data_IF_300021590891
#
_entry.id   IF_300021590891
#
_cell.length_a   1.000
_cell.length_b   1.000
_cell.length_c   1.000
_cell.angle_alpha   90.00
_cell.angle_beta   90.00
_cell.angle_gamma   90.00
#
_symmetry.space_group_name_H-M   'P 1'
#
loop_
_entity.id
_entity.type
_entity.pdbx_description
1 polymer ?
#
# COMPACT_ATOMS: atom_id res chain seq x y z
N UNK A 1 -9.36 -60.67 -32.38
CA UNK A 1 -9.46 -58.89 -32.62
C UNK A 1 -10.36 -58.79 -31.28
N UNK A 2 -9.83 -58.32 -29.99
CA UNK A 2 -9.88 -57.79 -29.14
C UNK A 2 -9.20 -56.89 -28.30
N UNK A 3 -8.16 -56.73 -28.81
CA UNK A 3 -6.87 -55.87 -27.62
C UNK A 3 -6.52 -54.36 -28.22
N UNK A 4 -7.70 -53.87 -29.60
CA UNK A 4 -7.23 -52.55 -29.58
C UNK A 4 -8.27 -51.67 -29.05
N UNK A 5 -9.58 -52.10 -28.70
CA UNK A 5 -10.61 -51.67 -27.95
C UNK A 5 -10.23 -50.98 -26.50
N UNK A 6 -9.33 -51.91 -25.94
CA UNK A 6 -8.97 -52.09 -24.42
C UNK A 6 -8.24 -50.37 -24.51
N UNK A 7 -7.24 -50.79 -25.17
CA UNK A 7 -5.48 -49.55 -25.52
C UNK A 7 -6.53 -47.90 -25.60
N UNK A 8 -7.43 -48.25 -26.76
CA UNK A 8 -8.25 -46.95 -26.67
C UNK A 8 -9.14 -46.51 -25.61
N UNK A 9 -9.59 -47.25 -24.36
CA UNK A 9 -10.04 -46.41 -23.77
C UNK A 9 -9.00 -46.43 -22.59
N UNK A 10 -8.14 -46.62 -22.51
CA UNK A 10 -7.18 -46.40 -20.89
C UNK A 10 -6.28 -45.26 -22.03
N UNK A 11 -6.21 -44.77 -23.14
CA UNK A 11 -5.48 -43.42 -23.52
C UNK A 11 -6.71 -42.60 -23.24
N UNK A 12 -7.85 -42.84 -23.80
CA UNK A 12 -8.91 -42.23 -22.91
C UNK A 12 -8.96 -41.22 -21.83
N UNK A 13 -9.00 -42.34 -21.30
CA UNK A 13 -9.15 -41.75 -19.42
C UNK A 13 -7.55 -41.37 -18.68
N UNK A 14 -6.90 -41.96 -19.46
CA UNK A 14 -5.12 -41.34 -19.16
C UNK A 14 -5.51 -39.30 -19.14
N UNK A 15 -5.99 -39.38 -20.57
CA UNK A 15 -5.92 -38.13 -21.28
C UNK A 15 -6.43 -37.23 -20.56
N UNK A 16 -7.94 -37.71 -20.02
CA UNK A 16 -9.12 -36.76 -19.10
C UNK A 16 -8.30 -36.39 -17.89
N UNK A 17 -7.96 -37.22 -17.61
CA UNK A 17 -6.87 -37.39 -16.09
C UNK A 17 -5.91 -36.06 -16.16
N UNK A 18 -5.36 -36.36 -16.94
CA UNK A 18 -3.92 -34.79 -17.34
C UNK A 18 -4.70 -33.78 -17.29
N UNK A 19 -5.57 -33.64 -18.65
CA UNK A 19 -6.38 -32.41 -18.73
C UNK A 19 -7.09 -31.48 -17.20
N UNK A 20 -7.84 -32.38 -16.44
CA UNK A 20 -8.23 -32.51 -15.27
C UNK A 20 -7.22 -31.92 -14.24
N UNK A 21 -6.00 -32.47 -14.08
CA UNK A 21 -5.00 -31.85 -13.34
C UNK A 21 -4.24 -31.06 -13.46
N UNK A 22 -4.19 -30.55 -15.07
CA UNK A 22 -3.91 -29.24 -16.12
C UNK A 22 -4.59 -28.14 -15.52
N UNK A 23 -6.20 -28.81 -15.29
CA UNK A 23 -7.25 -27.15 -15.60
C UNK A 23 -7.49 -27.54 -13.50
N UNK A 24 -6.80 -28.04 -12.90
CA UNK A 24 -6.95 -28.21 -11.31
C UNK A 24 -5.45 -26.87 -10.92
N UNK A 25 -4.19 -27.50 -12.12
CA UNK A 25 -3.07 -26.70 -11.65
C UNK A 25 -3.45 -25.28 -11.89
N UNK A 26 -4.12 -25.03 -13.32
CA UNK A 26 -4.43 -23.45 -13.82
C UNK A 26 -5.72 -22.71 -12.89
N UNK A 27 -6.22 -23.62 -12.49
CA UNK A 27 -6.94 -23.41 -11.58
C UNK A 27 -6.34 -22.74 -9.79
N UNK A 28 -5.77 -23.78 -9.71
CA UNK A 28 -4.70 -22.99 -8.36
C UNK A 28 -3.51 -22.05 -8.65
N UNK A 29 -3.34 -21.89 -10.19
CA UNK A 29 -2.07 -20.66 -10.21
C UNK A 29 -3.66 -19.58 -10.78
N UNK A 30 -4.45 -19.80 -10.99
CA UNK A 30 -5.39 -18.79 -11.57
C UNK A 30 -6.01 -17.89 -10.41
N UNK A 31 -6.44 -18.84 -9.43
CA UNK A 31 -6.86 -18.28 -8.25
C UNK A 31 -5.75 -17.67 -7.42
N UNK A 32 -4.57 -17.76 -7.55
CA UNK A 32 -3.51 -16.82 -7.07
C UNK A 32 -3.42 -15.53 -7.77
N UNK A 33 -3.86 -15.26 -9.09
CA UNK A 33 -4.11 -13.64 -9.80
C UNK A 33 -5.23 -12.68 -9.47
N UNK A 34 -6.23 -12.88 -8.66
CA UNK A 34 -6.56 -11.97 -8.00
C UNK A 34 -5.88 -11.27 -7.29
N UNK A 35 -4.69 -10.44 -7.02
CA UNK A 35 -3.67 -9.73 -6.41
C UNK A 35 -4.36 -8.09 -6.15
N UNK A 36 -5.02 -8.89 -5.21
CA UNK A 36 -5.30 -7.42 -4.05
C UNK A 36 -4.98 -8.48 -2.85
N UNK A 37 -3.23 -9.26 -2.95
CA UNK A 37 -2.75 -9.17 -2.20
C UNK A 37 -2.84 -8.96 -0.70
N UNK A 38 -3.62 -9.07 0.49
CA UNK A 38 -3.29 -8.74 1.49
C UNK A 38 -1.96 -8.92 1.60
N UNK A 39 -1.17 -8.36 2.09
CA UNK A 39 0.60 -8.69 2.67
C UNK A 39 0.51 -9.72 3.92
N UNK A 40 1.05 -10.49 3.63
CA UNK A 40 2.02 -11.77 4.21
C UNK A 40 1.89 -11.55 5.39
N UNK A 41 2.19 -10.35 6.01
CA UNK A 41 1.96 -9.95 7.23
C UNK A 41 0.57 -10.32 7.75
N UNK A 42 -0.20 -9.51 7.08
CA UNK A 42 -1.64 -9.90 7.63
C UNK A 42 -2.65 -10.99 6.82
N UNK A 43 -1.77 -11.68 6.40
CA UNK A 43 -3.09 -13.16 6.26
C UNK A 43 -3.12 -13.79 7.26
N UNK A 44 -4.43 -14.01 7.08
CA UNK A 44 -5.15 -14.89 7.88
C UNK A 44 -5.62 -13.54 8.78
N UNK A 45 -5.28 -12.53 8.96
CA UNK A 45 -5.87 -11.24 10.20
C UNK A 45 -7.26 -10.86 9.89
N UNK A 46 -7.51 -10.61 8.74
CA UNK A 46 -8.26 -9.76 7.98
C UNK A 46 -9.24 -10.81 7.36
N UNK A 47 -10.78 -10.35 7.08
CA UNK A 47 -12.26 -10.81 6.91
C UNK A 47 -12.55 -10.16 5.35
N UNK A 48 -12.01 -10.69 4.58
CA UNK A 48 -12.65 -9.44 3.35
C UNK A 48 -14.11 -9.55 3.23
N UNK A 49 -14.98 -10.56 4.00
CA UNK A 49 -16.38 -10.04 4.13
C UNK A 49 -16.82 -9.57 5.09
N UNK A 50 -16.13 -8.89 5.86
CA UNK A 50 -16.45 -7.89 6.94
C UNK A 50 -16.42 -6.47 5.84
N UNK A 51 -17.44 -5.53 6.62
CA UNK A 51 -17.43 -4.30 5.63
C UNK A 51 -17.64 -3.48 7.31
N UNK A 52 -16.53 -1.77 6.82
CA UNK A 52 -16.79 -1.31 8.34
C UNK A 52 -16.70 0.20 7.67
N UNK A 53 -18.03 0.95 8.19
CA UNK A 53 -17.95 2.43 7.50
C UNK A 53 -16.50 3.40 8.40
N UNK A 54 -15.92 3.96 7.05
CA UNK A 54 -14.56 4.88 6.93
C UNK A 54 -15.30 6.00 6.74
N UNK A 55 -14.79 6.89 7.35
CA UNK A 55 -15.10 8.24 6.55
C UNK A 55 -13.60 9.01 6.16
N UNK A 56 -13.13 9.03 4.90
CA UNK A 56 -12.28 9.60 4.23
C UNK A 56 -11.94 10.91 4.08
N UNK A 57 -11.18 12.29 4.23
CA UNK A 57 -10.94 13.22 4.14
C UNK A 57 -9.82 13.60 2.87
N UNK A 58 -10.14 14.35 1.72
CA UNK A 58 -9.15 14.87 1.18
C UNK A 58 -9.69 16.23 0.45
N UNK A 59 -8.53 16.74 0.66
CA UNK A 59 -8.48 18.64 -0.27
C UNK A 59 -10.19 19.50 0.70
N UNK A 60 -10.12 18.94 1.79
CA UNK A 60 -11.33 20.24 2.71
C UNK A 60 -12.93 19.03 2.42
N UNK A 61 -12.60 18.02 1.09
CA UNK A 61 -13.91 17.19 1.30
C UNK A 61 -13.94 15.92 2.32
N UNK A 62 -15.29 15.99 2.61
CA UNK A 62 -15.22 14.24 3.68
C UNK A 62 -16.72 13.29 2.66
N UNK A 63 -16.13 12.47 2.67
CA UNK A 63 -16.53 11.07 1.79
C UNK A 63 -16.88 9.96 3.13
N UNK A 64 -18.29 9.34 3.10
CA UNK A 64 -18.04 8.28 4.20
C UNK A 64 -18.75 6.84 2.96
N UNK A 65 -17.89 5.89 3.50
CA UNK A 65 -17.85 5.19 2.21
C UNK A 65 -17.75 3.69 3.35
N UNK A 66 -18.75 2.10 3.11
CA UNK A 66 -18.27 1.10 3.46
C UNK A 66 -17.07 0.34 3.02
N UNK A 67 -16.07 -0.41 3.58
CA UNK A 67 -15.33 -0.63 3.48
C UNK A 67 -14.59 -2.08 3.65
N UNK A 68 -14.47 -2.70 2.81
CA UNK A 68 -13.74 -4.07 2.95
C UNK A 68 -12.52 -4.60 3.97
N UNK A 69 -12.57 -5.55 4.70
CA UNK A 69 -10.62 -5.19 5.67
C UNK A 69 -9.89 -5.75 4.30
N UNK A 70 -10.37 -6.71 3.62
CA UNK A 70 -9.48 -7.03 2.59
C UNK A 70 -8.55 -5.84 1.05
N UNK A 71 -9.63 -4.78 1.89
CA UNK A 71 -9.31 -3.31 0.56
C UNK A 71 -8.17 -2.60 0.90
N UNK A 72 -7.54 -1.96 0.45
CA UNK A 72 -6.13 -0.77 1.47
C UNK A 72 -7.29 0.46 1.09
N UNK A 73 -6.82 1.46 1.78
CA UNK A 73 -7.15 2.58 2.76
C UNK A 73 -6.72 3.50 1.13
N UNK A 74 -6.25 2.78 0.41
CA UNK A 74 -5.87 3.88 -1.14
C UNK A 74 -6.97 3.91 -2.44
N UNK A 75 -7.19 2.31 -2.47
CA UNK A 75 -7.64 1.96 -3.28
C UNK A 75 -9.30 2.41 -3.29
N UNK A 76 -9.90 2.61 -2.12
CA UNK A 76 -10.78 3.28 -1.65
C UNK A 76 -10.86 4.68 -1.79
N UNK A 77 -9.54 5.51 -1.44
CA UNK A 77 -9.51 6.78 -1.77
C UNK A 77 -9.62 7.11 -3.74
N UNK A 78 -8.45 6.26 -4.25
CA UNK A 78 -8.37 6.29 -5.65
C UNK A 78 -10.58 6.12 -6.68
N UNK A 79 -10.95 5.09 -5.62
CA UNK A 79 -12.72 5.26 -6.08
C UNK A 79 -13.43 6.12 -5.84
N UNK A 80 -12.94 7.15 -4.86
CA UNK A 80 -13.68 8.17 -4.51
C UNK A 80 -13.28 9.63 -4.94
N UNK A 81 -11.78 9.69 -5.30
CA UNK A 81 -11.53 10.99 -5.70
C UNK A 81 -10.42 10.81 -7.03
N UNK A 82 -10.29 10.60 -8.32
CA UNK A 82 -9.61 10.74 -9.69
C UNK A 82 -7.92 10.84 -9.23
N UNK A 83 -7.55 11.81 -8.22
CA UNK A 83 -6.75 12.67 -7.92
C UNK A 83 -6.22 12.54 -6.95
N UNK A 84 -6.16 11.60 -6.46
CA UNK A 84 -5.43 10.41 -4.94
C UNK A 84 -3.80 10.28 -5.71
N UNK A 85 -2.84 10.88 -4.98
CA UNK A 85 -1.51 10.66 -5.37
C UNK A 85 -0.88 9.39 -4.85
N UNK A 86 -0.36 8.21 -5.51
CA UNK A 86 -0.29 7.02 -5.62
C UNK A 86 0.97 6.76 -6.31
N UNK A 87 1.90 5.89 -6.25
CA UNK A 87 3.30 5.38 -6.90
C UNK A 87 3.53 4.12 -6.65
N UNK A 88 4.06 3.39 -5.97
CA UNK A 88 4.79 2.32 -5.61
C UNK A 88 3.85 1.23 -4.90
N UNK A 89 2.96 1.29 -4.22
CA UNK A 89 1.65 0.19 -3.88
C UNK A 89 2.16 -0.66 -3.18
N UNK A 90 3.31 -0.86 -2.52
CA UNK A 90 4.36 -1.53 -2.06
C UNK A 90 4.25 -1.03 -0.13
N UNK A 91 4.03 0.30 0.05
CA UNK A 91 4.06 1.03 1.38
C UNK A 91 5.72 1.70 1.64
N UNK A 92 6.48 1.83 0.87
CA UNK A 92 8.04 2.04 0.47
C UNK A 92 8.38 3.71 0.62
N UNK A 93 7.55 4.21 -1.26
CA UNK A 93 7.54 5.55 -1.30
C UNK A 93 7.38 6.61 -0.32
N UNK A 94 6.23 6.51 0.14
CA UNK A 94 5.18 7.36 0.93
C UNK A 94 4.38 8.23 0.15
N UNK A 95 4.49 8.42 -1.23
CA UNK A 95 3.16 9.20 -1.75
C UNK A 95 2.33 9.24 -1.98
N UNK A 96 1.77 8.16 -1.20
CA UNK A 96 0.33 7.47 -1.18
C UNK A 96 -0.08 7.69 0.94
N UNK A 97 1.12 8.58 0.90
CA UNK A 97 0.92 9.11 2.76
C UNK A 97 -0.28 9.63 3.10
N UNK A 98 -1.02 9.21 4.09
CA UNK A 98 -2.21 10.09 5.33
C UNK A 98 -1.95 9.69 6.16
N UNK A 99 -3.07 10.07 7.15
CA UNK A 99 -2.94 10.06 8.16
C UNK A 99 -4.50 9.45 8.40
N UNK A 100 -4.39 8.97 9.73
CA UNK A 100 -5.61 8.41 10.93
C UNK A 100 -5.95 9.41 11.48
N UNK A 101 -6.43 10.16 11.77
CA UNK A 101 -7.14 11.37 12.28
C UNK A 101 -8.02 10.19 13.34
N UNK A 102 -8.55 9.30 13.53
CA UNK A 102 -9.65 8.63 14.50
C UNK A 102 -9.22 7.24 14.42
N UNK A 103 -9.30 6.63 15.09
CA UNK A 103 -10.09 4.89 15.25
C UNK A 103 -8.55 3.88 14.83
N UNK A 104 -7.37 4.92 15.04
CA UNK A 104 -6.15 4.02 14.79
C UNK A 104 -6.28 2.34 15.67
N UNK A 105 -6.52 2.23 16.28
CA UNK A 105 -6.80 0.98 17.01
C UNK A 105 -7.80 -0.33 16.58
N UNK A 106 -8.67 0.68 15.50
CA UNK A 106 -9.10 -0.44 14.45
C UNK A 106 -8.71 -0.44 13.07
N UNK A 107 -7.38 -0.04 12.84
CA UNK A 107 -6.22 -0.15 11.73
C UNK A 107 -5.19 -1.15 12.07
N UNK A 108 -5.16 -1.96 11.21
CA UNK A 108 -3.75 -2.65 10.54
C UNK A 108 -2.63 -2.06 9.55
N UNK A 109 -1.57 -1.98 9.78
CA UNK A 109 -0.30 -1.59 8.95
C UNK A 109 0.10 -2.90 8.41
N UNK A 110 0.23 -3.31 7.01
CA UNK A 110 1.44 -3.69 6.98
C UNK A 110 2.98 -3.87 6.79
N UNK A 111 3.59 -3.26 5.51
CA UNK A 111 4.82 -2.89 4.99
C UNK A 111 4.52 -1.46 5.06
N UNK A 112 5.76 -0.24 5.58
CA UNK A 112 5.35 1.13 5.95
C UNK A 112 7.06 1.49 5.72
N UNK A 113 7.47 2.52 4.89
CA UNK A 113 8.73 3.05 4.73
C UNK A 113 8.72 4.53 5.34
N UNK A 114 7.56 4.25 6.41
CA UNK A 114 7.63 5.72 7.71
C UNK A 114 7.93 5.69 8.56
N UNK A 115 9.02 6.33 9.64
CA UNK A 115 9.74 5.98 10.63
C UNK A 115 8.93 5.98 11.61
N UNK A 116 9.41 5.57 12.94
CA UNK A 116 8.56 5.62 13.95
C UNK A 116 7.63 6.79 14.91
N UNK A 117 8.43 7.79 14.48
CA UNK A 117 8.01 9.09 14.75
C UNK A 117 6.84 9.93 13.49
N UNK A 118 7.26 9.14 12.73
CA UNK A 118 5.86 9.12 12.00
C UNK A 118 4.73 8.47 12.11
N UNK A 119 5.01 7.36 12.11
CA UNK A 119 3.62 6.17 13.09
C UNK A 119 2.83 6.43 14.08
N UNK A 120 3.40 7.16 15.05
CA UNK A 120 3.31 7.65 16.44
C UNK A 120 2.30 9.21 16.47
N UNK A 121 2.74 9.79 15.65
CA UNK A 121 1.91 10.98 14.68
C UNK A 121 0.56 10.78 14.23
N UNK A 122 0.37 9.46 13.86
CA UNK A 122 -0.58 8.99 12.96
C UNK A 122 -0.31 8.95 11.30
N UNK A 123 0.77 8.89 10.93
CA UNK A 123 0.80 9.11 9.44
C UNK A 123 1.11 7.44 9.36
N UNK A 124 0.01 7.17 7.61
CA UNK A 124 0.00 5.95 7.74
C UNK A 124 0.50 5.74 6.07
N UNK A 125 1.11 4.72 4.84
CA UNK A 125 1.27 4.12 3.95
C UNK A 125 -0.06 3.96 3.44
N UNK A 126 -1.16 4.61 2.33
CA UNK A 126 -2.44 4.01 2.55
C UNK A 126 -2.64 2.80 1.57
N UNK A 127 -1.36 2.42 1.11
CA UNK A 127 -1.76 1.28 0.27
C UNK A 127 -1.79 0.29 1.05
N UNK A 128 -0.70 0.45 2.55
CA UNK A 128 -0.70 -1.12 3.25
C UNK A 128 -1.30 -0.87 4.47
N UNK A 129 -2.70 0.10 4.26
CA UNK A 129 -3.66 0.37 5.08
C UNK A 129 -4.96 -0.30 5.38
N UNK A 130 -5.22 -1.11 5.90
CA UNK A 130 -6.41 -1.90 6.38
C UNK A 130 -7.31 -1.35 7.61
N UNK A 131 -8.27 -1.24 7.37
CA UNK A 131 -9.45 -0.76 8.14
C UNK A 131 -10.22 -2.61 8.81
N UNK A 132 -10.10 -2.43 10.31
CA UNK A 132 -10.32 -4.23 11.17
C UNK A 132 -11.37 -3.99 11.95
N UNK A 133 -12.22 -2.17 12.32
CA UNK A 133 -12.86 -1.86 13.09
C UNK A 133 -13.67 -0.89 13.11
N UNK A 134 -14.55 -0.10 13.33
CA UNK A 134 -15.41 1.18 13.47
C UNK A 134 -14.37 2.29 14.14
N UNK A 135 -15.26 3.36 13.71
CA UNK A 135 -15.05 5.07 13.74
C UNK A 135 -13.05 5.32 13.16
N UNK A 136 -13.29 4.91 12.14
CA UNK A 136 -12.03 5.00 11.42
C UNK A 136 -12.34 6.46 10.54
N UNK A 137 -11.24 7.34 10.45
CA UNK A 137 -11.27 8.62 10.24
C UNK A 137 -9.62 8.43 9.37
N UNK A 138 -9.99 8.79 7.97
CA UNK A 138 -8.36 8.63 7.07
C UNK A 138 -8.35 9.92 6.31
N UNK A 139 -7.34 10.36 6.41
CA UNK A 139 -7.11 11.57 5.85
C UNK A 139 -5.75 11.91 4.70
N UNK A 140 -6.22 11.71 3.41
CA UNK A 140 -5.55 11.51 2.39
C UNK A 140 -4.87 12.96 1.83
N UNK A 141 -3.54 11.97 1.14
CA UNK A 141 -2.82 13.47 0.91
C UNK A 141 -2.19 14.40 1.52
N UNK A 142 -1.17 13.47 2.26
CA UNK A 142 -0.80 14.12 3.60
C UNK A 142 0.96 13.81 3.16
N UNK A 143 1.25 13.51 2.03
CA UNK A 143 3.15 13.14 1.52
C UNK A 143 4.19 14.50 1.41
N UNK A 144 3.33 15.72 1.46
CA UNK A 144 4.20 16.83 1.97
C UNK A 144 4.55 17.08 3.54
N UNK A 145 3.65 16.91 4.61
CA UNK A 145 3.91 16.93 5.63
C UNK A 145 4.58 15.63 6.29
N UNK A 146 4.38 13.95 5.47
CA UNK A 146 5.67 12.92 5.74
C UNK A 146 6.69 13.65 5.29
N UNK A 147 6.66 14.31 4.16
CA UNK A 147 8.17 14.55 3.82
C UNK A 147 8.87 15.44 4.55
N UNK A 148 8.60 16.65 4.87
CA UNK A 148 8.74 17.51 5.94
C UNK A 148 9.22 16.95 7.21
N UNK A 149 8.30 15.83 8.00
CA UNK A 149 8.50 15.75 9.16
C UNK A 149 10.08 14.27 8.82
N UNK A 150 10.08 13.87 7.61
CA UNK A 150 11.45 13.22 8.06
C UNK A 150 12.51 13.30 7.49
N UNK A 151 12.44 14.55 6.85
CA UNK A 151 13.93 15.11 6.03
C UNK A 151 14.10 16.93 5.68
N UNK A 152 13.02 17.30 6.62
CA UNK A 152 12.97 19.24 6.42
C UNK A 152 14.03 19.40 7.52
N UNK A 153 14.23 18.49 8.48
CA UNK A 153 15.52 18.82 9.62
C UNK A 153 16.60 19.30 8.92
N UNK A 154 16.91 18.06 7.93
CA UNK A 154 17.95 17.93 7.01
C UNK A 154 18.14 18.73 5.65
N UNK A 155 16.87 19.12 5.49
CA UNK A 155 17.21 20.80 4.05
C UNK A 155 18.04 21.70 4.70
N UNK A 156 17.09 22.07 6.01
CA UNK A 156 18.01 23.19 6.75
C UNK A 156 19.08 23.83 7.66
N UNK A 157 19.92 22.06 7.73
CA UNK A 157 20.87 21.93 8.17
C UNK A 157 21.58 21.84 6.72
N UNK A 158 21.59 21.70 5.78
CA UNK A 158 22.55 21.56 4.16
C UNK A 158 22.31 22.93 3.79
N UNK A 159 21.33 24.34 4.11
CA UNK A 159 20.73 25.23 3.69
C UNK A 159 21.78 26.13 4.37
N UNK A 160 21.91 25.93 6.22
CA UNK A 160 23.25 26.78 6.88
C UNK A 160 24.14 26.40 6.21
N UNK A 161 24.62 24.77 6.32
CA UNK A 161 26.16 24.63 5.45
C UNK A 161 26.39 25.17 4.14
N UNK A 162 25.54 25.42 3.28
CA UNK A 162 25.79 25.77 2.04
C UNK A 162 25.79 27.56 2.15
N UNK A 163 25.48 28.27 2.91
CA UNK A 163 25.48 29.84 3.23
C UNK A 163 26.76 29.88 3.47
N UNK A 164 27.10 29.45 4.76
CA UNK A 164 28.42 29.70 5.57
C UNK A 164 29.67 29.27 4.30
N UNK A 165 29.43 28.32 3.78
CA UNK A 165 30.29 28.17 2.42
C UNK A 165 30.51 29.25 1.76
N UNK A 166 29.36 29.71 1.40
CA UNK A 166 28.93 30.68 0.23
C UNK A 166 29.59 32.10 1.20
N UNK A 167 29.58 32.23 2.59
CA UNK A 167 30.13 33.39 3.09
C UNK A 167 31.75 33.43 3.13
N UNK A 168 32.01 32.10 3.52
CA UNK A 168 33.64 31.95 3.74
C UNK A 168 34.04 32.19 2.42
N UNK A 169 33.97 31.62 1.06
CA UNK A 169 34.51 32.09 0.23
C UNK A 169 34.47 33.84 -0.57
N UNK A 170 33.49 34.49 -0.07
CA UNK A 170 33.32 35.42 0.23
C UNK A 170 34.33 36.23 0.72
N UNK A 171 34.54 36.03 1.96
CA UNK A 171 35.75 36.58 3.02
C UNK A 171 37.00 36.39 2.19
N UNK A 172 37.26 35.03 1.76
CA UNK A 172 38.68 35.10 1.49
C UNK A 172 38.61 35.49 0.01
N UNK A 173 37.83 35.94 -0.68
CA UNK A 173 38.16 36.91 -1.92
C UNK A 173 38.37 38.01 -2.13
N UNK A 174 38.05 38.91 -0.67
CA UNK A 174 38.20 39.77 -0.22
C UNK A 174 39.26 40.36 -0.04
N UNK A 175 39.94 39.06 1.10
CA UNK A 175 41.42 39.00 1.54
C UNK A 175 42.66 39.09 0.57
N UNK A 176 42.19 38.65 -0.72
CA UNK A 176 43.44 38.32 -1.25
C UNK A 176 43.67 37.14 -1.37
N UNK A 177 43.41 35.94 -1.12
CA UNK A 177 43.96 34.50 -0.66
C UNK A 177 43.71 33.66 -1.85
#
# INVERSE_FOLDING_TARGET
MRISSILFSVIAVIGLAAVDAFRNFVRRFSSRTSLLDVPLELEGQLDPKKTWKVKFVYKGETKEVDMSEGTSALEIGESLWDDVDSSCRNGVCTTCAGKVAAGRESVKLAVHGLGKPQIDAGFVCTCQCYVCGPGVTIQLGMNDEVYESQYGQFEESYEMKFSEKKEGIKKNKLFGL
#
